data_IF_964403197907
#
_entry.id   IF_964403197907
#
_cell.length_a   1.000
_cell.length_b   1.000
_cell.length_c   1.000
_cell.angle_alpha   90.00
_cell.angle_beta   90.00
_cell.angle_gamma   90.00
#
_symmetry.space_group_name_H-M   'P 1'
#
loop_
_entity.id
_entity.type
_entity.pdbx_description
1 polymer ?
#
# COMPACT_ATOMS: atom_id res chain seq x y z
N UNK A 1 -8.36 -0.92 13.32
CA UNK A 1 -9.02 -1.68 13.15
C UNK A 1 -9.09 -2.73 12.08
N UNK A 2 -8.28 -2.30 10.51
CA UNK A 2 -7.79 -3.22 9.62
C UNK A 2 -6.65 -4.53 9.76
N UNK A 3 -5.28 -3.30 10.37
CA UNK A 3 -4.17 -4.18 10.76
C UNK A 3 -4.67 -5.41 11.47
N UNK A 4 -5.64 -5.22 12.53
CA UNK A 4 -5.73 -6.52 13.56
C UNK A 4 -6.41 -7.84 12.73
N UNK A 5 -7.06 -7.83 11.71
CA UNK A 5 -8.21 -8.33 10.94
C UNK A 5 -7.47 -9.43 10.06
N UNK A 6 -5.96 -8.53 9.60
CA UNK A 6 -4.84 -9.58 8.45
C UNK A 6 -4.17 -10.45 9.30
N UNK A 7 -3.67 -10.15 10.64
CA UNK A 7 -2.37 -10.58 11.22
C UNK A 7 -1.09 -10.25 11.03
N UNK A 8 -1.03 -10.45 9.70
CA UNK A 8 -0.04 -9.55 9.47
C UNK A 8 0.63 -8.02 8.02
N UNK A 9 0.83 -6.89 8.61
CA UNK A 9 1.29 -6.12 7.68
C UNK A 9 1.65 -6.68 6.68
N UNK A 10 1.96 -7.43 6.04
CA UNK A 10 2.59 -8.10 5.10
C UNK A 10 2.15 -9.27 4.81
N UNK A 11 1.46 -9.59 3.40
CA UNK A 11 1.37 -10.76 3.03
C UNK A 11 2.23 -11.63 1.76
N UNK A 12 2.97 -10.59 1.09
CA UNK A 12 3.81 -11.13 -0.14
C UNK A 12 5.41 -11.85 0.71
N UNK A 13 6.07 -12.69 0.10
CA UNK A 13 6.81 -13.29 0.93
C UNK A 13 8.10 -12.59 0.86
N UNK A 14 7.92 -11.62 1.26
CA UNK A 14 9.26 -11.01 1.38
C UNK A 14 10.80 -11.33 1.87
N UNK A 15 11.72 -11.43 1.21
CA UNK A 15 13.06 -11.18 1.93
C UNK A 15 13.30 -10.28 3.02
N UNK A 16 12.79 -10.63 4.19
CA UNK A 16 13.34 -9.16 5.25
C UNK A 16 14.57 -8.95 5.58
N UNK A 17 15.56 -10.23 5.24
CA UNK A 17 16.64 -9.94 5.34
C UNK A 17 17.74 -8.33 4.28
N UNK A 18 16.96 -8.66 3.45
CA UNK A 18 17.32 -7.41 2.32
C UNK A 18 17.14 -6.09 2.67
N UNK A 19 17.59 -4.89 2.59
CA UNK A 19 17.37 -3.44 2.49
C UNK A 19 16.02 -2.88 1.64
N UNK A 20 15.12 -3.45 2.18
CA UNK A 20 13.64 -3.29 1.43
C UNK A 20 13.43 -1.59 0.81
N UNK A 21 13.35 -1.66 -0.77
CA UNK A 21 12.32 -0.48 -1.38
C UNK A 21 11.26 -0.46 -1.05
N UNK A 22 10.46 0.41 -0.41
CA UNK A 22 9.13 -0.34 -0.45
C UNK A 22 7.94 1.16 -1.03
N UNK A 23 7.41 1.29 -1.70
CA UNK A 23 6.18 2.10 -2.00
C UNK A 23 4.40 1.79 -1.72
N UNK A 24 4.06 3.07 -0.72
CA UNK A 24 2.89 2.79 -0.41
C UNK A 24 2.48 3.89 -0.85
N UNK A 25 1.02 3.05 -2.07
CA UNK A 25 0.48 4.00 -3.25
C UNK A 25 -1.19 4.23 -2.53
N UNK A 26 -1.45 5.58 -2.45
CA UNK A 26 -2.74 6.04 -2.14
C UNK A 26 -2.96 6.13 -0.35
N UNK A 27 -1.25 6.05 0.27
CA UNK A 27 -1.25 5.76 1.73
C UNK A 27 -1.96 6.37 2.71
N UNK A 28 -3.01 7.73 2.17
CA UNK A 28 -3.73 8.02 3.09
C UNK A 28 -2.86 8.95 4.42
N UNK A 29 -3.46 8.88 5.72
CA UNK A 29 -2.85 8.64 6.81
C UNK A 29 -1.11 8.31 7.13
N UNK A 30 -1.52 7.49 6.67
CA UNK A 30 0.50 6.66 6.83
C UNK A 30 0.06 5.52 7.71
N UNK A 31 -0.50 5.34 8.07
CA UNK A 31 -0.53 4.53 9.05
C UNK A 31 -0.14 3.05 8.61
N UNK A 32 -0.09 2.86 7.60
CA UNK A 32 0.36 1.50 6.85
C UNK A 32 1.77 1.55 6.89
N UNK A 33 2.43 2.26 6.05
CA UNK A 33 3.59 2.54 5.76
C UNK A 33 4.50 3.06 7.14
N UNK A 34 4.12 3.62 7.86
CA UNK A 34 4.93 3.86 9.26
C UNK A 34 4.94 2.70 10.46
N UNK A 35 3.39 1.65 10.26
CA UNK A 35 3.66 0.59 10.67
C UNK A 35 4.95 -0.27 10.50
N UNK A 36 4.89 -0.36 8.48
CA UNK A 36 5.54 -1.42 8.11
C UNK A 36 6.75 -0.86 8.89
N UNK A 37 7.42 0.69 7.91
CA UNK A 37 8.47 1.24 8.25
C UNK A 37 9.20 0.65 9.97
N UNK A 38 8.54 0.74 10.51
CA UNK A 38 9.05 0.25 12.46
C UNK A 38 8.97 -1.13 12.22
N UNK A 39 8.04 -2.12 12.10
CA UNK A 39 8.67 -3.68 12.10
C UNK A 39 9.97 -4.15 11.14
N UNK A 40 10.03 -3.07 10.46
CA UNK A 40 11.12 -3.29 9.17
C UNK A 40 11.99 -2.26 9.05
N UNK A 41 13.35 -2.38 9.98
CA UNK A 41 14.34 -1.25 10.29
C UNK A 41 14.94 -0.94 9.05
N UNK A 42 15.24 -1.92 8.31
CA UNK A 42 16.11 -2.14 7.35
C UNK A 42 15.29 -1.68 5.99
N UNK A 43 13.97 -1.40 6.03
CA UNK A 43 12.94 -0.62 4.61
C UNK A 43 13.44 0.65 4.98
N UNK A 44 13.47 0.80 3.44
CA UNK A 44 12.96 2.52 2.95
C UNK A 44 11.74 2.36 2.35
N UNK A 45 11.08 3.16 3.22
CA UNK A 45 9.42 2.93 3.13
C UNK A 45 9.08 4.28 2.17
N UNK A 46 8.25 4.70 1.40
CA UNK A 46 7.87 5.92 0.35
C UNK A 46 6.36 6.12 0.29
N UNK A 47 5.47 6.76 1.17
CA UNK A 47 4.04 6.77 0.91
C UNK A 47 3.47 7.84 0.01
N UNK A 48 2.52 7.84 -0.70
CA UNK A 48 2.03 8.89 -1.56
C UNK A 48 0.79 9.49 -1.52
N UNK A 49 0.55 10.21 -1.34
CA UNK A 49 -0.84 10.84 -1.51
C UNK A 49 -1.17 11.62 -1.99
N UNK A 50 -2.63 12.21 -2.51
CA UNK A 50 -2.94 13.44 -3.03
C UNK A 50 -3.12 14.38 -1.91
N UNK A 51 -3.67 13.98 -0.70
CA UNK A 51 -3.80 14.61 0.58
C UNK A 51 -2.83 14.68 1.67
N UNK A 52 -2.07 15.29 1.94
CA UNK A 52 -1.06 15.46 3.16
C UNK A 52 -1.59 15.08 4.51
N UNK A 53 -1.44 14.58 5.46
CA UNK A 53 -1.75 14.45 6.68
C UNK A 53 -0.62 14.36 7.73
N UNK A 54 -1.15 15.28 8.76
CA UNK A 54 -0.63 15.47 10.28
C UNK A 54 0.01 14.17 11.03
N UNK A 55 -0.39 13.46 10.85
CA UNK A 55 -0.17 12.02 11.22
C UNK A 55 1.70 11.61 10.21
N UNK A 56 1.55 11.69 9.26
CA UNK A 56 3.07 11.99 8.55
C UNK A 56 4.37 12.42 9.28
N UNK A 57 4.05 13.34 10.03
CA UNK A 57 4.83 14.20 11.33
C UNK A 57 5.21 12.70 12.24
N UNK A 58 4.94 12.14 12.29
CA UNK A 58 5.18 10.92 13.30
C UNK A 58 6.01 9.45 12.77
N UNK A 59 6.46 10.08 11.27
CA UNK A 59 7.34 8.78 10.81
C UNK A 59 8.60 8.76 11.20
N UNK A 60 8.91 7.30 11.33
CA UNK A 60 10.20 7.08 11.79
C UNK A 60 11.01 7.69 10.61
N UNK A 61 12.57 7.56 10.71
CA UNK A 61 13.65 8.17 9.84
C UNK A 61 13.45 7.45 8.61
N UNK A 62 12.88 6.64 8.43
CA UNK A 62 13.36 5.07 7.43
C UNK A 62 11.71 5.15 6.89
N UNK A 63 10.40 6.40 7.16
CA UNK A 63 9.42 6.40 6.54
C UNK A 63 9.48 7.62 6.04
N UNK A 64 8.90 8.13 4.55
CA UNK A 64 9.00 9.13 4.01
C UNK A 64 7.81 9.62 3.36
N UNK A 65 7.15 10.29 2.91
CA UNK A 65 5.52 10.79 2.58
C UNK A 65 6.38 11.77 1.24
N UNK A 66 5.31 11.94 0.50
CA UNK A 66 4.97 13.03 -0.59
C UNK A 66 3.56 13.19 -1.32
N UNK A 67 2.93 14.45 -1.26
CA UNK A 67 1.84 14.62 -1.69
C UNK A 67 1.79 14.99 -3.11
N UNK A 68 1.30 13.81 -3.89
CA UNK A 68 1.75 13.25 -5.37
C UNK A 68 0.43 12.69 -5.63
N UNK A 69 -0.26 12.83 -6.83
CA UNK A 69 -0.95 12.22 -7.20
C UNK A 69 -0.85 10.95 -7.95
N UNK A 70 -1.15 9.57 -7.94
CA UNK A 70 -0.67 8.29 -8.82
C UNK A 70 -1.08 7.75 -10.04
N UNK A 71 -2.37 9.24 -9.98
CA UNK A 71 -2.71 8.92 -11.83
C UNK A 71 -1.96 10.17 -12.36
N UNK A 72 -0.73 10.48 -12.04
CA UNK A 72 -0.25 11.77 -13.09
C UNK A 72 0.70 11.02 -13.53
N UNK A 73 1.50 10.85 -14.97
CA UNK A 73 2.66 10.01 -15.27
C UNK A 73 4.11 10.80 -14.67
N UNK A 74 3.73 12.29 -14.14
CA UNK A 74 4.98 12.59 -13.84
C UNK A 74 5.33 12.41 -12.60
N UNK A 75 4.68 12.34 -11.64
CA UNK A 75 4.36 11.23 -10.28
C UNK A 75 5.41 10.36 -10.42
N UNK A 76 5.09 9.39 -11.35
CA UNK A 76 5.98 8.16 -11.54
C UNK A 76 7.23 8.59 -12.17
N UNK A 77 7.73 9.31 -12.89
CA UNK A 77 9.12 9.65 -13.69
C UNK A 77 9.70 10.68 -12.30
N UNK A 78 9.02 10.86 -11.63
CA UNK A 78 10.17 11.79 -10.49
C UNK A 78 10.34 10.49 -9.45
N UNK A 79 9.72 9.46 -9.30
CA UNK A 79 9.88 8.01 -8.39
C UNK A 79 11.57 7.36 -8.69
N UNK A 80 12.12 7.42 -8.01
CA UNK A 80 13.07 5.66 -8.19
C UNK A 80 12.58 4.63 -8.74
N UNK A 81 12.82 3.79 -9.27
CA UNK A 81 12.90 2.80 -10.02
C UNK A 81 13.17 1.83 -9.02
N UNK A 82 13.25 0.28 -9.38
CA UNK A 82 13.57 -0.81 -8.54
C UNK A 82 12.96 -1.04 -6.59
N UNK A 83 11.61 -0.78 -6.99
CA UNK A 83 11.31 -1.22 -5.30
C UNK A 83 10.68 -2.68 -5.26
N UNK A 84 10.94 -3.36 -4.03
CA UNK A 84 11.00 -4.76 -3.49
C UNK A 84 9.22 -4.91 -3.66
N UNK A 85 9.08 -4.14 -2.94
CA UNK A 85 7.09 -4.11 -2.74
C UNK A 85 6.61 -2.36 -2.59
N UNK A 86 5.84 -3.10 -3.50
CA UNK A 86 4.87 -1.95 -3.90
C UNK A 86 3.05 -2.09 -3.43
N UNK A 87 2.65 -1.69 -2.38
CA UNK A 87 1.58 -1.96 -1.90
C UNK A 87 0.68 -0.75 -1.82
N UNK A 88 -0.57 -1.33 -2.25
CA UNK A 88 -1.96 -0.17 -2.88
C UNK A 88 -3.17 -0.96 -1.69
N UNK A 89 -4.12 -0.26 -1.06
CA UNK A 89 -4.81 -0.49 0.24
C UNK A 89 -6.24 0.71 -0.29
N UNK A 90 -7.38 -0.33 -0.49
CA UNK A 90 -8.52 0.78 -0.60
C UNK A 90 -8.50 2.34 -1.07
N UNK A 91 -8.22 1.85 -2.75
CA UNK A 91 -7.80 2.88 -3.81
C UNK A 91 -9.10 3.43 -4.87
N UNK A 92 -9.43 1.70 -5.04
CA UNK A 92 -10.30 1.61 -5.80
C UNK A 92 -11.02 2.47 -6.47
N UNK A 93 -11.84 3.68 -5.50
CA UNK A 93 -12.53 4.68 -6.05
C UNK A 93 -12.43 6.07 -6.23
N UNK A 94 -10.61 6.20 -5.97
CA UNK A 94 -9.85 6.99 -6.57
C UNK A 94 -9.27 6.56 -7.63
N UNK A 95 -9.10 5.62 -8.56
CA UNK A 95 -7.94 5.05 -9.48
C UNK A 95 -9.15 5.19 -11.09
N UNK A 96 -8.65 6.07 -11.71
CA UNK A 96 -9.81 6.08 -13.26
C UNK A 96 -9.48 5.00 -13.87
N UNK A 97 -7.94 4.66 -14.34
CA UNK A 97 -7.50 3.66 -15.26
C UNK A 97 -6.74 2.82 -14.65
N UNK A 98 -7.03 1.40 -14.22
CA UNK A 98 -6.55 0.54 -13.54
C UNK A 98 -5.59 -0.24 -14.27
N UNK A 99 -5.39 0.21 -15.25
CA UNK A 99 -4.59 -0.60 -16.61
C UNK A 99 -3.08 0.22 -16.89
N UNK A 100 -3.12 1.86 -16.22
CA UNK A 100 -2.27 2.59 -16.19
C UNK A 100 -1.55 2.49 -14.81
N UNK A 101 -2.18 2.59 -14.02
CA UNK A 101 -1.60 2.30 -12.72
C UNK A 101 -0.88 0.85 -12.28
N UNK A 102 -1.52 -0.23 -12.71
CA UNK A 102 -0.55 -1.70 -13.02
C UNK A 102 0.80 -1.57 -13.72
N UNK A 103 0.31 -0.83 -15.22
CA UNK A 103 1.70 -0.87 -15.80
C UNK A 103 2.45 0.23 -15.06
N UNK A 104 2.67 1.19 -14.54
CA UNK A 104 3.21 1.98 -13.75
C UNK A 104 3.98 1.55 -12.72
N UNK A 105 3.02 0.75 -11.66
CA UNK A 105 3.32 -0.38 -10.94
C UNK A 105 4.74 -1.40 -11.09
N UNK A 106 4.14 -1.81 -11.97
CA UNK A 106 4.78 -2.58 -12.49
C UNK A 106 6.30 -2.64 -13.34
N UNK A 107 6.48 -1.24 -14.10
CA UNK A 107 7.87 -0.78 -14.48
C UNK A 107 8.23 -0.11 -13.13
N UNK A 108 7.72 0.16 -12.34
CA UNK A 108 8.65 0.34 -10.67
C UNK A 108 9.35 -0.55 -10.00
N UNK A 109 8.77 -1.84 -10.28
CA UNK A 109 9.21 -3.05 -9.64
C UNK A 109 10.29 -3.39 -9.87
N UNK A 110 11.08 -3.91 -8.96
CA UNK A 110 12.45 -4.55 -8.76
C UNK A 110 12.00 -5.89 -9.59
N UNK A 111 13.54 -6.56 -10.73
CA UNK A 111 12.86 -7.80 -10.63
C UNK A 111 12.75 -8.71 -9.23
N UNK A 112 11.52 -9.96 -9.01
CA UNK A 112 10.94 -10.32 -8.15
C UNK A 112 10.64 -9.42 -7.03
N UNK A 113 10.35 -8.41 -7.50
CA UNK A 113 9.31 -7.28 -6.85
C UNK A 113 7.81 -7.84 -6.61
N UNK A 114 7.21 -7.41 -5.62
CA UNK A 114 5.89 -8.01 -5.03
C UNK A 114 4.75 -6.64 -5.31
N UNK A 115 3.85 -6.54 -5.85
CA UNK A 115 2.55 -6.31 -5.81
C UNK A 115 1.53 -6.82 -5.53
N UNK A 116 1.21 -5.87 -4.67
CA UNK A 116 -0.31 -6.34 -3.48
C UNK A 116 -0.76 -5.22 -3.38
N UNK A 117 -2.22 -5.55 -4.16
CA UNK A 117 -3.59 -4.83 -3.97
C UNK A 117 -4.37 -5.31 -3.12
N UNK A 118 -5.09 -4.39 -2.24
CA UNK A 118 -6.01 -4.64 -1.21
C UNK A 118 -7.39 -4.12 -1.07
N UNK A 119 -8.26 -4.43 -1.70
CA UNK A 119 -9.57 -3.43 -1.71
C UNK A 119 -10.67 -4.19 -1.80
N UNK A 120 -11.86 -3.60 -2.04
CA UNK A 120 -13.26 -3.93 -1.21
C UNK A 120 -14.15 -3.92 -2.61
N UNK A 121 -14.41 -5.45 -2.73
CA UNK A 121 -15.26 -6.06 -3.65
C UNK A 121 -17.29 -5.20 -3.22
N UNK A 122 -17.06 -5.37 -4.69
CA UNK A 122 -18.78 -4.55 -4.53
C UNK A 122 -19.69 -5.73 -5.08
N UNK A 123 -20.70 -6.10 -5.56
CA UNK A 123 -21.28 -5.75 -3.91
C UNK A 123 -20.61 -6.19 -2.68
N UNK A 124 -21.08 -5.84 -1.51
CA UNK A 124 -20.65 -6.08 -0.50
C UNK A 124 -21.16 -7.91 -0.23
N UNK A 125 -20.71 -9.12 -0.03
CA UNK A 125 -21.14 -10.11 0.02
C UNK A 125 -20.65 -10.84 1.69
N UNK A 126 -21.55 -11.02 2.67
CA UNK A 126 -21.60 -11.47 3.75
C UNK A 126 -21.65 -12.95 3.57
N UNK A 127 -20.65 -13.24 3.60
CA UNK A 127 -20.17 -15.41 3.47
C UNK A 127 -20.02 -15.50 5.33
N UNK A 128 -21.74 -16.29 5.33
CA UNK A 128 -22.03 -16.79 6.50
C UNK A 128 -23.68 -16.58 6.64
N UNK A 129 -23.98 -17.57 7.69
CA UNK A 129 -25.25 -18.02 7.97
C UNK A 129 -25.63 -16.33 8.49
N UNK A 130 -27.23 -15.91 8.22
CA UNK A 130 -28.12 -14.96 8.44
C UNK A 130 -27.96 -14.94 10.07
N UNK A 131 -27.56 -15.88 10.84
CA UNK A 131 -27.74 -15.56 12.11
C UNK A 131 -25.94 -14.91 12.70
N UNK A 132 -25.27 -15.41 12.06
CA UNK A 132 -23.96 -14.92 12.67
C UNK A 132 -23.58 -13.55 11.87
N UNK A 133 -24.37 -12.18 12.12
CA UNK A 133 -23.83 -11.18 11.45
C UNK A 133 -22.45 -10.35 11.52
N UNK A 134 -21.58 -11.31 12.61
CA UNK A 134 -20.46 -10.77 12.82
C UNK A 134 -19.18 -10.87 11.65
N UNK A 135 -19.93 -11.73 10.38
CA UNK A 135 -18.20 -12.08 9.27
C UNK A 135 -18.48 -11.09 8.20
N UNK A 136 -18.66 -10.08 7.90
CA UNK A 136 -18.12 -9.40 6.30
C UNK A 136 -17.27 -9.61 6.36
N UNK A 137 -16.62 -10.65 5.25
CA UNK A 137 -15.38 -11.15 4.75
C UNK A 137 -15.27 -9.70 3.56
N UNK A 138 -14.39 -9.08 3.50
CA UNK A 138 -13.99 -8.83 2.18
C UNK A 138 -12.36 -9.77 1.61
N UNK A 139 -13.57 -9.91 0.19
CA UNK A 139 -12.94 -10.57 -0.77
C UNK A 139 -11.85 -9.88 -1.32
#
# INVERSE_FOLDING_TARGET
MFLRTLGSLNKAPLDTSKLLKVLDVGCGNGNWAIAFAREHPNASVLGLDISASSQWTTAPPNCSFRQLSVEVPETWSALLEGYDYIHARMIMVFVRSWPNLLRRCYGHLAPGGWLKIQDLQFPIQCLGNVADRSVCKTL
#
